data_IF_228594828535
#
_entry.id   IF_228594828535
#
_cell.length_a   1.000
_cell.length_b   1.000
_cell.length_c   1.000
_cell.angle_alpha   90.00
_cell.angle_beta   90.00
_cell.angle_gamma   90.00
#
_symmetry.space_group_name_H-M   'P 1'
#
loop_
_entity.id
_entity.type
_entity.pdbx_description
1 polymer ?
#
# COMPACT_ATOMS: atom_id res chain seq x y z
N UNK A 1 1.29 5.11 -16.53
CA UNK A 1 0.06 5.89 -16.99
C UNK A 1 -0.52 5.62 -18.24
N UNK A 2 0.57 6.04 -18.86
CA UNK A 2 -0.05 6.20 -20.51
C UNK A 2 -0.72 4.66 -21.06
N UNK A 3 0.18 3.54 -20.95
CA UNK A 3 0.23 3.02 -21.30
C UNK A 3 -0.17 1.89 -21.05
N UNK A 4 -1.21 2.27 -19.85
CA UNK A 4 -1.71 1.52 -18.39
C UNK A 4 -1.02 0.15 -18.15
N UNK A 5 -0.09 0.57 -17.76
CA UNK A 5 0.75 -0.97 -17.29
C UNK A 5 1.50 -0.46 -15.57
N UNK A 6 1.97 -1.66 -15.24
CA UNK A 6 2.29 -1.67 -14.18
C UNK A 6 3.64 -2.47 -13.94
N UNK A 7 4.70 -2.46 -13.98
CA UNK A 7 5.68 -3.66 -14.00
C UNK A 7 6.17 -3.62 -12.74
N UNK A 8 5.81 -4.93 -12.52
CA UNK A 8 5.89 -5.84 -10.97
C UNK A 8 7.60 -5.70 -10.51
N UNK A 9 7.78 -5.65 -9.18
CA UNK A 9 9.26 -5.96 -8.76
C UNK A 9 10.21 -7.05 -9.48
N UNK A 10 9.35 -8.09 -10.11
CA UNK A 10 9.83 -8.68 -11.05
C UNK A 10 10.40 -8.56 -12.48
N UNK A 11 9.97 -7.16 -12.73
CA UNK A 11 9.97 -6.97 -14.02
C UNK A 11 9.06 -7.48 -14.87
N UNK A 12 8.17 -8.05 -14.43
CA UNK A 12 6.63 -8.57 -15.42
C UNK A 12 5.89 -7.23 -15.52
N UNK A 13 5.77 -6.98 -16.98
CA UNK A 13 4.53 -5.86 -16.77
C UNK A 13 3.37 -6.48 -17.20
N UNK A 14 2.50 -6.09 -16.36
CA UNK A 14 1.55 -6.14 -15.83
C UNK A 14 0.22 -5.02 -16.51
N UNK A 15 -1.42 -5.27 -17.02
CA UNK A 15 -2.24 -4.54 -17.75
C UNK A 15 -2.82 -4.11 -16.50
N UNK A 16 -3.16 -2.69 -16.82
CA UNK A 16 -4.07 -1.80 -15.49
C UNK A 16 -5.07 -1.48 -16.45
N UNK A 17 -6.60 -2.10 -15.35
CA UNK A 17 -7.69 -1.76 -15.95
C UNK A 17 -8.05 -0.18 -15.67
N UNK A 18 -7.79 0.48 -14.94
CA UNK A 18 -7.94 1.53 -14.04
C UNK A 18 -6.60 2.36 -13.62
N UNK A 19 -6.59 3.51 -13.55
CA UNK A 19 -5.39 4.35 -13.48
C UNK A 19 -6.45 6.10 -13.19
N UNK A 20 -6.77 6.24 -11.70
CA UNK A 20 -6.99 7.96 -10.89
C UNK A 20 -6.05 8.55 -10.28
N UNK A 21 -5.07 10.19 -11.03
CA UNK A 21 -4.56 10.83 -10.34
C UNK A 21 -5.19 11.75 -9.52
N UNK A 22 -5.22 11.92 -8.56
CA UNK A 22 -5.47 13.18 -7.85
C UNK A 22 -4.54 13.57 -6.79
N UNK A 23 -4.47 14.74 -6.38
CA UNK A 23 -3.63 15.61 -5.71
C UNK A 23 -2.83 15.07 -4.35
N UNK A 24 -3.91 13.87 -3.73
CA UNK A 24 -3.30 12.98 -2.91
C UNK A 24 -2.42 11.86 -2.79
N UNK A 25 -2.54 11.64 -4.20
CA UNK A 25 -1.99 9.92 -4.50
C UNK A 25 -2.65 9.72 -6.01
N UNK A 26 -2.36 8.32 -6.11
CA UNK A 26 -2.79 7.51 -7.02
C UNK A 26 -3.39 6.60 -6.99
N UNK A 27 -4.75 6.51 -7.75
CA UNK A 27 -5.60 4.55 -7.74
C UNK A 27 -4.95 3.83 -8.40
N UNK A 28 -4.98 2.89 -8.83
CA UNK A 28 -4.54 1.76 -9.42
C UNK A 28 -6.02 0.72 -9.36
N UNK A 29 -6.30 0.18 -10.57
CA UNK A 29 -7.26 -1.25 -10.35
C UNK A 29 -6.48 -1.81 -11.23
N UNK A 30 -6.65 -3.16 -10.93
CA UNK A 30 -5.81 -4.76 -12.12
C UNK A 30 -5.73 -5.72 -11.36
N UNK A 31 -6.04 -6.38 -12.64
CA UNK A 31 -6.46 -8.10 -12.28
C UNK A 31 -4.91 -8.44 -12.15
N UNK A 32 -4.66 -9.57 -11.46
CA UNK A 32 -3.55 -10.34 -11.18
C UNK A 32 -3.45 -11.97 -11.37
N UNK A 33 -3.29 -12.08 -12.88
CA UNK A 33 -3.06 -13.41 -13.64
C UNK A 33 -2.21 -14.33 -12.91
N UNK A 34 -2.92 -15.65 -13.02
CA UNK A 34 -1.64 -16.36 -12.52
C UNK A 34 -1.08 -16.49 -10.81
N UNK A 35 -1.47 -15.49 -9.99
CA UNK A 35 -1.88 -15.33 -8.33
C UNK A 35 -2.96 -16.67 -8.09
N UNK A 36 -2.38 -17.18 -7.27
CA UNK A 36 -3.08 -18.62 -6.44
C UNK A 36 -4.04 -17.38 -5.53
N UNK A 37 -3.46 -16.60 -5.26
CA UNK A 37 -4.56 -16.04 -3.50
C UNK A 37 -5.10 -14.89 -3.79
N UNK A 38 -5.06 -14.25 -4.81
CA UNK A 38 -5.97 -13.29 -5.25
C UNK A 38 -6.20 -12.89 -6.91
N UNK A 39 -7.31 -12.60 -7.48
CA UNK A 39 -7.36 -12.78 -9.00
C UNK A 39 -7.67 -11.04 -9.23
N UNK A 40 -7.60 -10.14 -8.28
CA UNK A 40 -8.07 -9.03 -8.27
C UNK A 40 -6.94 -8.22 -7.44
N UNK A 41 -6.45 -6.57 -7.37
CA UNK A 41 -6.12 -5.39 -6.22
C UNK A 41 -6.32 -4.21 -6.85
N UNK A 42 -6.85 -3.55 -5.94
CA UNK A 42 -6.80 -2.22 -6.41
C UNK A 42 -5.65 -1.45 -4.95
N UNK A 43 -5.39 -0.24 -5.18
CA UNK A 43 -4.57 0.14 -4.70
C UNK A 43 -4.37 2.03 -4.38
N UNK A 44 -4.35 2.62 -3.86
CA UNK A 44 -4.08 3.75 -3.19
C UNK A 44 -2.31 4.71 -3.02
N UNK A 45 -1.71 4.68 -3.92
CA UNK A 45 -0.56 5.21 -3.64
C UNK A 45 -0.41 6.46 -3.14
N UNK A 46 -0.04 7.02 -1.56
CA UNK A 46 -0.24 8.19 -1.11
C UNK A 46 1.34 8.67 -0.42
N UNK A 47 1.77 9.72 -1.41
CA UNK A 47 3.10 9.94 -1.41
C UNK A 47 3.70 10.99 0.23
N UNK A 48 2.38 11.63 0.70
CA UNK A 48 2.89 12.33 1.67
C UNK A 48 2.23 11.45 3.01
N UNK A 49 2.34 10.07 2.75
CA UNK A 49 2.52 9.41 3.80
C UNK A 49 3.43 8.67 3.89
N UNK A 50 3.90 8.44 2.98
CA UNK A 50 4.64 7.02 2.36
C UNK A 50 4.20 5.41 2.79
N UNK A 51 2.89 5.59 2.17
CA UNK A 51 2.01 4.59 2.22
C UNK A 51 1.50 4.09 0.96
N UNK A 52 1.11 2.65 0.80
CA UNK A 52 0.87 2.14 -0.30
C UNK A 52 -1.06 1.76 0.31
N UNK A 53 -1.66 1.84 0.06
CA UNK A 53 -3.04 1.18 0.87
C UNK A 53 -3.41 0.17 -0.27
N UNK A 54 -3.89 -0.58 -0.08
CA UNK A 54 -4.29 -2.14 -0.67
C UNK A 54 -5.31 -2.69 -0.77
N UNK A 55 -6.55 -2.88 -1.34
CA UNK A 55 -7.34 -3.71 -1.46
C UNK A 55 -7.24 -5.32 -2.12
N UNK A 56 -7.04 -6.96 -1.26
CA UNK A 56 -7.07 -7.80 -1.95
C UNK A 56 -8.81 -8.62 -2.17
N UNK A 57 -8.28 -8.52 -3.95
CA UNK A 57 -10.07 -9.69 -3.82
C UNK A 57 -9.33 -11.01 -4.27
N UNK A 58 -9.56 -12.03 -2.77
CA UNK A 58 -9.50 -13.26 -2.72
C UNK A 58 -9.91 -13.99 -3.29
N UNK A 59 -9.12 -14.96 -4.00
CA UNK A 59 -9.79 -16.23 -4.63
C UNK A 59 -10.05 -17.02 -3.48
N UNK A 60 -11.59 -18.25 -3.75
CA UNK A 60 -11.73 -18.64 -2.43
C UNK A 60 -10.71 -19.69 -1.69
N UNK A 61 -11.13 -19.64 -0.34
CA UNK A 61 -10.18 -20.42 0.71
C UNK A 61 -9.02 -19.80 0.77
N UNK A 62 -8.42 -18.64 0.18
CA UNK A 62 -7.61 -17.58 0.46
C UNK A 62 -7.43 -16.35 1.43
N UNK A 63 -8.87 -16.25 1.41
CA UNK A 63 -9.65 -14.83 2.07
C UNK A 63 -8.46 -14.41 3.65
N UNK A 64 -8.10 -13.06 3.72
CA UNK A 64 -7.39 -12.49 4.98
C UNK A 64 -8.11 -11.91 6.21
N UNK A 65 -7.89 -11.74 7.30
CA UNK A 65 -8.93 -11.36 8.50
C UNK A 65 -8.21 -9.74 8.28
N UNK A 66 -8.69 -9.15 6.90
CA UNK A 66 -8.07 -7.33 7.03
C UNK A 66 -8.97 -6.83 5.99
N UNK A 67 -9.31 -5.03 6.25
CA UNK A 67 -9.66 -5.38 5.33
C UNK A 67 -8.92 -4.29 4.37
N UNK A 68 -7.78 -3.73 4.34
CA UNK A 68 -6.89 -2.98 4.04
C UNK A 68 -5.27 -3.50 4.66
N UNK A 69 -4.47 -3.75 3.30
CA UNK A 69 -3.03 -4.02 3.11
C UNK A 69 -2.09 -2.94 3.31
N UNK A 70 -1.40 -1.99 3.95
CA UNK A 70 -0.70 -0.67 4.24
C UNK A 70 0.65 -1.37 3.61
N UNK A 71 1.52 -0.79 2.84
CA UNK A 71 3.05 -1.29 2.37
C UNK A 71 3.13 0.37 2.41
N UNK A 72 4.64 0.14 3.61
CA UNK A 72 5.44 1.33 3.67
C UNK A 72 6.70 1.46 3.29
N UNK A 73 7.04 2.66 2.05
CA UNK A 73 7.97 2.90 1.44
C UNK A 73 7.65 4.26 0.75
N UNK A 74 8.64 4.23 -0.63
CA UNK A 74 8.39 5.86 -1.04
C UNK A 74 8.05 5.58 -2.62
N UNK A 75 6.17 6.24 -2.61
CA UNK A 75 5.82 6.78 -3.86
C UNK A 75 5.93 8.12 -4.28
N UNK A 76 7.04 8.14 -5.43
CA UNK A 76 7.18 9.06 -6.25
C UNK A 76 6.16 9.54 -6.94
N UNK A 77 5.40 10.39 -7.20
CA UNK A 77 4.75 11.20 -8.48
C UNK A 77 5.69 11.70 -9.60
N UNK A 78 4.91 11.39 -10.82
CA UNK A 78 5.56 11.57 -11.77
C UNK A 78 4.40 12.27 -13.01
N UNK A 79 4.43 13.20 -13.74
CA UNK A 79 3.50 13.07 -14.56
C UNK A 79 2.56 12.28 -15.82
N UNK A 80 3.80 10.73 -15.92
CA UNK A 80 3.58 9.87 -17.18
C UNK A 80 3.80 8.43 -16.12
N UNK A 81 4.66 8.59 -14.97
CA UNK A 81 5.37 7.64 -14.71
C UNK A 81 5.32 7.37 -12.78
N UNK A 82 4.75 6.95 -11.85
CA UNK A 82 4.84 7.14 -10.52
C UNK A 82 5.73 5.57 -10.60
N UNK A 83 6.73 6.03 -9.38
CA UNK A 83 7.28 5.15 -8.97
C UNK A 83 7.01 4.52 -7.31
N UNK A 84 7.55 3.45 -7.42
CA UNK A 84 7.03 2.86 -5.73
C UNK A 84 8.38 1.89 -5.76
N UNK A 85 9.23 2.25 -4.33
CA UNK A 85 9.76 1.53 -3.25
C UNK A 85 9.05 0.98 -1.81
N UNK A 86 9.62 -0.07 -2.09
CA UNK A 86 8.77 -1.14 -0.82
C UNK A 86 9.99 -0.62 0.03
N UNK A 87 9.44 -0.43 1.65
CA UNK A 87 10.40 -0.33 2.78
C UNK A 87 10.01 -1.71 3.76
N UNK A 88 9.50 -2.45 3.29
CA UNK A 88 9.52 -4.04 3.93
C UNK A 88 8.36 -4.02 4.94
N UNK A 89 8.88 -2.57 5.64
CA UNK A 89 7.23 -2.59 6.83
C UNK A 89 5.81 -2.94 6.30
N UNK A 90 4.73 -3.43 6.89
CA UNK A 90 3.82 -3.66 6.67
C UNK A 90 2.49 -3.67 6.83
N UNK A 91 1.53 -2.97 7.39
CA UNK A 91 0.35 -3.15 8.15
C UNK A 91 -1.50 -3.35 7.84
N UNK A 92 -1.63 -4.43 8.50
CA UNK A 92 -2.79 -5.10 8.29
C UNK A 92 -4.24 -4.28 9.23
N UNK A 93 -5.06 -3.84 8.45
CA UNK A 93 -6.16 -3.37 9.44
C UNK A 93 -7.28 -3.80 9.23
N UNK A 94 -7.77 -3.84 10.73
CA UNK A 94 -9.30 -4.30 10.60
C UNK A 94 -10.33 -3.49 10.99
N UNK A 95 -10.96 -2.75 10.19
CA UNK A 95 -11.85 -1.52 10.56
C UNK A 95 -12.13 -1.98 11.91
N UNK A 96 -12.24 -0.63 12.67
CA UNK A 96 -13.03 -0.76 13.80
C UNK A 96 -12.51 -1.47 15.07
N UNK A 97 -11.52 -2.58 14.71
CA UNK A 97 -10.45 -3.56 15.34
C UNK A 97 -9.56 -3.18 15.66
N UNK A 98 -8.37 -3.07 14.92
CA UNK A 98 -6.90 -3.07 14.97
C UNK A 98 -5.94 -3.01 13.79
N UNK A 99 -4.85 -2.71 14.11
CA UNK A 99 -4.02 -2.70 12.91
C UNK A 99 -2.68 -3.32 13.60
N UNK A 100 -1.89 -4.59 13.03
CA UNK A 100 -1.13 -5.18 12.92
C UNK A 100 -0.08 -5.07 11.96
N UNK A 101 1.47 -4.68 12.99
CA UNK A 101 2.75 -4.18 12.27
C UNK A 101 3.01 -5.70 11.81
N UNK A 102 3.41 -5.92 10.54
CA UNK A 102 4.25 -7.19 10.25
C UNK A 102 5.67 -6.91 9.24
N UNK A 103 6.63 -8.01 9.10
CA UNK A 103 7.67 -7.75 8.34
C UNK A 103 8.56 -7.24 9.12
N UNK A 104 8.90 -6.80 10.44
CA UNK A 104 9.98 -6.07 11.11
C UNK A 104 11.76 -6.74 10.76
N UNK A 105 11.33 -8.25 10.60
CA UNK A 105 12.46 -9.10 10.66
C UNK A 105 13.14 -8.94 8.99
N UNK A 106 11.97 -8.77 7.82
CA UNK A 106 12.19 -8.20 6.73
C UNK A 106 12.89 -7.21 6.56
N UNK A 107 12.70 -6.04 7.45
CA UNK A 107 13.29 -4.43 7.05
C UNK A 107 14.81 -4.98 8.06
N UNK A 108 14.53 -5.50 9.39
CA UNK A 108 15.90 -5.66 9.67
C UNK A 108 16.88 -6.41 8.73
N UNK A 109 16.86 -7.86 8.66
CA UNK A 109 17.64 -8.58 7.08
C UNK A 109 17.45 -7.43 5.62
N UNK A 110 17.07 -6.82 5.71
CA UNK A 110 17.52 -5.87 4.91
C UNK A 110 18.35 -5.28 4.87
N UNK A 111 18.39 -3.89 5.68
CA UNK A 111 19.32 -3.15 6.51
C UNK A 111 20.71 -4.09 6.90
N UNK A 112 20.22 -5.06 7.78
CA UNK A 112 21.80 -5.80 7.85
C UNK A 112 22.72 -5.98 6.72
N UNK A 113 21.74 -6.18 5.50
CA UNK A 113 22.84 -7.17 3.81
C UNK A 113 22.85 -5.99 2.96
N UNK A 114 22.62 -4.92 3.84
CA UNK A 114 22.51 -3.37 2.87
C UNK A 114 21.76 -2.99 1.81
N UNK A 115 20.89 -4.12 1.99
CA UNK A 115 19.77 -3.35 0.57
C UNK A 115 19.12 -2.40 1.48
N UNK A 116 18.89 -1.94 2.27
CA UNK A 116 17.83 -0.57 2.60
C UNK A 116 18.85 0.15 3.60
N UNK A 117 19.13 1.67 3.47
CA UNK A 117 20.14 2.08 4.12
C UNK A 117 18.99 2.17 5.70
N UNK A 118 19.95 2.44 6.89
CA UNK A 118 19.59 2.74 8.28
C UNK A 118 18.50 3.82 8.12
N UNK A 119 19.19 4.92 7.73
CA UNK A 119 18.08 6.29 7.45
C UNK A 119 16.95 6.20 6.62
N UNK A 120 16.40 5.08 5.69
CA UNK A 120 15.57 4.75 5.23
C UNK A 120 14.76 4.12 5.75
N UNK A 121 15.69 3.24 6.86
CA UNK A 121 14.60 2.45 7.50
C UNK A 121 13.95 2.87 9.09
N UNK A 122 14.81 4.20 9.53
CA UNK A 122 14.37 4.78 10.32
C UNK A 122 13.18 5.65 10.02
N UNK A 123 12.99 5.70 8.40
CA UNK A 123 11.98 6.70 8.09
C UNK A 123 10.29 5.93 7.88
N UNK A 124 11.04 4.87 7.23
CA UNK A 124 9.77 3.50 7.68
C UNK A 124 9.83 3.63 8.52
N UNK A 125 10.20 2.88 9.97
CA UNK A 125 9.60 3.27 11.03
C UNK A 125 8.81 4.00 11.44
N UNK A 126 9.23 5.36 11.24
CA UNK A 126 8.13 6.20 11.90
C UNK A 126 6.99 6.62 11.35
N UNK A 127 7.04 6.38 9.72
CA UNK A 127 6.01 6.46 8.89
C UNK A 127 4.79 5.30 9.35
N UNK A 128 5.12 4.47 9.52
CA UNK A 128 4.60 3.28 10.07
C UNK A 128 3.90 3.56 11.61
N UNK A 129 4.83 3.82 12.34
CA UNK A 129 4.29 4.27 13.71
C UNK A 129 3.71 5.68 13.60
N UNK A 130 3.31 6.37 12.55
CA UNK A 130 2.61 7.38 12.28
C UNK A 130 1.14 6.93 11.63
N UNK A 131 1.37 6.29 11.06
CA UNK A 131 0.41 5.50 10.59
C UNK A 131 -0.57 4.68 11.66
N UNK A 132 -0.40 3.38 12.01
CA UNK A 132 -0.91 3.21 13.60
C UNK A 132 -1.49 4.08 14.15
N UNK A 133 -0.84 5.15 15.07
CA UNK A 133 -1.64 6.07 15.76
C UNK A 133 -2.54 6.70 15.41
N UNK A 134 -2.52 7.18 13.74
CA UNK A 134 -3.58 7.70 12.62
C UNK A 134 -4.78 6.81 12.99
N UNK A 135 -4.86 6.07 12.54
CA UNK A 135 -5.52 4.82 12.48
C UNK A 135 -6.13 4.62 13.96
N UNK A 136 -5.45 4.53 15.15
CA UNK A 136 -5.78 4.02 16.89
C UNK A 136 -6.84 4.89 16.58
N UNK A 137 -6.70 6.52 16.64
CA UNK A 137 -7.37 7.81 16.92
C UNK A 137 -8.36 8.07 16.29
N UNK A 138 -8.94 7.15 15.29
CA UNK A 138 -9.85 7.27 13.97
C UNK A 138 -10.63 5.73 14.35
N UNK A 139 -10.53 5.02 15.18
CA UNK A 139 -11.09 3.67 15.59
C UNK A 139 -10.54 2.75 14.27
N UNK A 140 -9.44 2.72 13.99
CA UNK A 140 -9.02 2.12 12.92
C UNK A 140 -9.94 1.90 11.40
N UNK A 141 -10.36 3.11 11.17
CA UNK A 141 -11.04 3.24 9.60
C UNK A 141 -10.07 4.32 9.15
N UNK A 142 -9.53 3.64 7.79
CA UNK A 142 -8.85 4.14 7.02
C UNK A 142 -9.32 5.17 6.50
N UNK A 143 -10.29 4.79 6.10
CA UNK A 143 -11.35 6.38 5.21
C UNK A 143 -11.48 7.37 6.21
N UNK A 144 -11.71 6.91 7.71
CA UNK A 144 -12.21 8.17 8.33
C UNK A 144 -10.33 9.09 8.93
N UNK A 145 -9.83 7.87 8.80
CA UNK A 145 -8.37 8.48 9.06
C UNK A 145 -7.60 9.67 8.08
N UNK A 146 -8.14 8.83 6.92
CA UNK A 146 -7.45 10.03 5.41
C UNK A 146 -8.69 11.09 4.90
N UNK A 147 -9.73 10.80 5.48
CA UNK A 147 -10.50 12.07 5.42
C UNK A 147 -10.41 13.74 6.47
N UNK A 148 -10.34 12.74 7.29
CA UNK A 148 -9.50 13.88 8.65
C UNK A 148 -8.49 14.75 7.47
N UNK A 149 -8.14 14.02 6.92
CA UNK A 149 -6.06 14.75 6.23
C UNK A 149 -6.93 15.18 4.95
N UNK A 150 -8.19 15.49 4.11
CA UNK A 150 -8.49 15.85 3.22
C UNK A 150 -8.23 15.02 1.88
N UNK A 151 -7.87 13.87 2.03
CA UNK A 151 -7.66 12.38 0.98
C UNK A 151 -8.56 11.85 0.76
N UNK A 152 -9.55 11.69 0.04
CA UNK A 152 -10.90 10.52 -0.11
C UNK A 152 -10.45 9.89 -0.79
N UNK A 153 -10.73 8.55 -0.13
CA UNK A 153 -10.22 7.41 -0.66
C UNK A 153 -11.64 6.48 -1.41
N UNK A 154 -11.79 6.40 -2.52
CA UNK A 154 -13.01 5.09 -3.52
C UNK A 154 -12.25 4.04 -3.64
N UNK A 155 -12.92 3.23 -3.25
CA UNK A 155 -12.92 1.90 -3.92
C UNK A 155 -13.79 1.16 -5.03
N UNK A 156 -13.42 0.50 -5.74
CA UNK A 156 -14.94 -0.40 -6.60
C UNK A 156 -15.53 -0.99 -5.63
N UNK A 157 -17.08 -1.24 -5.77
CA UNK A 157 -17.76 -1.80 -4.92
C UNK A 157 -17.39 -3.47 -5.24
N UNK A 158 -17.29 -4.08 -3.96
CA UNK A 158 -16.54 -5.61 -3.35
C UNK A 158 -17.72 -6.25 -3.95
#
# INVERSE_FOLDING_TARGET
>A
MIARTNTDPKGIVRAVDDYAVHPWGLYVARPTPGRAQFHYLESWLLPSLGLRATVFHFNPGHERDHDYYLDVGEYTPGPEVWRSEDHYLDIEVRTGDGADLADVDELLEAVRHGLLSPEAAELAVQRAVAAVAGLARNGYDLSRWLAGRGMELTWRAR
#
